data_IF_155874172104
#
_entry.id   IF_155874172104
#
_cell.length_a   1.000
_cell.length_b   1.000
_cell.length_c   1.000
_cell.angle_alpha   90.00
_cell.angle_beta   90.00
_cell.angle_gamma   90.00
#
_symmetry.space_group_name_H-M   'P 1'
#
loop_
_entity.id
_entity.type
_entity.pdbx_description
1 polymer ?
#
# COMPACT_ATOMS: atom_id res chain seq x y z
N UNK A 1 -7.73 -1.23 -12.55
CA UNK A 1 -8.21 -1.52 -12.05
C UNK A 1 -9.70 -1.46 -11.54
N UNK A 2 -10.32 -1.88 -12.14
CA UNK A 2 -11.89 -1.44 -11.16
C UNK A 2 -12.39 -2.38 -10.10
N UNK A 3 -12.59 -1.84 -8.92
CA UNK A 3 -13.09 -2.70 -7.73
C UNK A 3 -14.73 -2.51 -7.61
N UNK A 4 -15.71 -3.36 -7.24
CA UNK A 4 -16.67 -3.03 -6.64
C UNK A 4 -17.49 -2.65 -5.23
N UNK A 5 -17.65 -1.16 -5.49
CA UNK A 5 -17.82 -0.77 -4.54
C UNK A 5 -19.05 -1.43 -3.23
N UNK A 6 -18.65 -1.71 -2.46
CA UNK A 6 -19.34 -2.01 -1.09
C UNK A 6 -19.26 -3.64 -0.70
N UNK A 7 -17.86 -4.08 -1.36
CA UNK A 7 -17.41 -5.74 -1.07
C UNK A 7 -16.82 -5.59 0.02
N UNK A 8 -16.06 -4.52 0.62
CA UNK A 8 -14.68 -4.44 1.54
C UNK A 8 -15.54 -4.97 2.52
N UNK A 9 -14.54 -6.03 3.57
CA UNK A 9 -15.18 -6.86 5.08
C UNK A 9 -14.15 -6.27 6.00
N UNK A 10 -14.56 -5.87 7.07
CA UNK A 10 -13.83 -5.45 8.12
C UNK A 10 -13.47 -7.41 8.94
N UNK A 11 -12.22 -7.61 8.87
CA UNK A 11 -12.01 -8.79 9.27
C UNK A 11 -10.91 -8.55 10.16
N UNK A 12 -11.19 -9.31 11.58
CA UNK A 12 -10.43 -9.11 12.94
C UNK A 12 -10.20 -10.99 13.38
N UNK A 13 -9.98 -11.28 13.92
CA UNK A 13 -9.53 -12.49 14.91
C UNK A 13 -10.26 -13.62 14.42
N UNK A 14 -10.48 -13.45 12.49
CA UNK A 14 -11.19 -14.54 11.96
C UNK A 14 -12.84 -14.61 11.79
N UNK A 15 -13.36 -13.23 12.29
CA UNK A 15 -14.47 -12.97 12.12
C UNK A 15 -14.54 -12.26 11.07
N UNK A 16 -15.73 -11.88 9.99
CA UNK A 16 -15.91 -10.67 9.03
C UNK A 16 -17.09 -10.09 9.24
N UNK A 17 -16.87 -8.42 9.01
CA UNK A 17 -18.15 -7.45 9.17
C UNK A 17 -18.67 -6.50 8.23
N UNK A 18 -19.42 -5.77 8.48
CA UNK A 18 -19.70 -4.73 7.76
C UNK A 18 -18.56 -4.02 7.25
N UNK A 19 -18.66 -3.58 5.87
CA UNK A 19 -17.24 -2.66 5.07
C UNK A 19 -17.44 -0.92 5.76
N UNK A 20 -16.24 -0.44 6.08
CA UNK A 20 -15.81 0.61 6.26
C UNK A 20 -16.20 1.72 4.85
N UNK A 21 -16.55 2.78 4.45
CA UNK A 21 -17.04 3.41 3.31
C UNK A 21 -15.62 4.36 2.87
N UNK A 22 -15.27 4.83 3.80
CA UNK A 22 -13.69 5.41 3.53
C UNK A 22 -12.42 4.49 3.14
N UNK A 23 -12.94 3.01 3.28
CA UNK A 23 -11.51 2.17 3.34
C UNK A 23 -11.99 1.21 2.13
N UNK A 24 -12.92 0.94 1.99
CA UNK A 24 -13.66 0.62 0.36
C UNK A 24 -13.15 1.60 -0.90
N UNK A 25 -12.21 0.40 -1.25
CA UNK A 25 -11.51 0.56 -3.02
C UNK A 25 -12.14 0.64 -4.06
N UNK A 26 -11.93 1.49 -4.86
CA UNK A 26 -13.17 1.06 -5.86
C UNK A 26 -12.05 1.34 -7.39
N UNK A 27 -11.27 1.57 -7.08
CA UNK A 27 -10.03 1.72 -8.15
C UNK A 27 -8.52 1.99 -7.90
N UNK A 28 -7.82 0.74 -8.62
CA UNK A 28 -6.02 0.77 -7.97
C UNK A 28 -5.53 0.71 -9.72
N UNK A 29 -4.63 1.99 -9.81
CA UNK A 29 -3.83 1.72 -10.64
C UNK A 29 -2.12 2.07 -10.76
N UNK A 30 -1.35 1.70 -11.40
CA UNK A 30 -0.21 2.28 -11.79
C UNK A 30 0.03 2.66 -12.85
N UNK A 31 1.03 3.94 -13.04
CA UNK A 31 1.60 4.40 -14.15
C UNK A 31 3.17 4.37 -14.25
N UNK A 32 3.84 4.73 -15.15
CA UNK A 32 5.45 5.30 -15.14
C UNK A 32 5.40 6.69 -15.36
N UNK A 33 5.93 7.25 -14.44
CA UNK A 33 5.94 8.60 -14.84
C UNK A 33 7.64 9.17 -15.24
N UNK A 34 7.73 10.01 -16.24
CA UNK A 34 9.18 10.58 -16.73
C UNK A 34 9.08 11.67 -16.66
N UNK A 35 7.89 12.31 -16.18
CA UNK A 35 7.87 13.88 -16.51
C UNK A 35 7.60 14.27 -14.47
N UNK A 36 8.16 15.71 -14.32
CA UNK A 36 7.39 16.07 -13.30
C UNK A 36 6.25 15.86 -12.33
N UNK A 37 6.26 15.36 -10.99
CA UNK A 37 7.30 15.46 -10.20
C UNK A 37 8.64 15.02 -10.38
N UNK A 38 8.57 13.88 -10.92
CA UNK A 38 9.27 12.74 -11.93
C UNK A 38 10.59 13.25 -12.86
N UNK A 39 11.45 12.71 -13.57
CA UNK A 39 12.16 13.08 -14.65
C UNK A 39 12.80 11.56 -15.44
N UNK A 40 12.45 11.60 -16.89
CA UNK A 40 13.65 10.70 -17.93
C UNK A 40 14.42 10.67 -16.88
N UNK A 41 15.50 10.77 -16.51
CA UNK A 41 16.67 10.37 -15.94
C UNK A 41 16.25 10.01 -13.96
N UNK A 42 14.91 10.10 -13.69
CA UNK A 42 14.78 9.46 -12.42
C UNK A 42 13.15 9.57 -12.15
N UNK A 43 12.96 8.19 -13.36
CA UNK A 43 10.83 8.02 -13.08
C UNK A 43 11.07 7.41 -11.87
N UNK A 44 9.50 7.24 -11.63
CA UNK A 44 8.51 6.92 -10.88
C UNK A 44 7.52 6.18 -11.43
N UNK A 45 7.04 5.25 -10.45
CA UNK A 45 5.61 4.61 -10.17
C UNK A 45 4.72 5.55 -9.62
N UNK A 46 3.39 6.02 -10.42
CA UNK A 46 2.43 6.74 -10.00
C UNK A 46 1.19 6.01 -9.48
N UNK A 47 1.62 5.46 -7.79
CA UNK A 47 0.26 4.74 -7.74
C UNK A 47 -1.15 5.40 -7.32
N UNK A 48 -2.37 4.81 -7.70
CA UNK A 48 -3.30 5.66 -7.67
C UNK A 48 -4.59 4.64 -6.97
N UNK A 49 -4.98 5.16 -5.95
CA UNK A 49 -6.11 4.35 -4.84
C UNK A 49 -7.38 5.14 -5.23
N UNK A 50 -8.85 5.15 -5.84
CA UNK A 50 -9.38 5.80 -5.66
C UNK A 50 -10.48 4.52 -4.60
N UNK A 51 -11.09 5.65 -3.44
CA UNK A 51 -11.81 5.26 -2.65
C UNK A 51 -13.13 5.90 -2.74
N UNK A 52 -14.29 4.92 -1.97
CA UNK A 52 -16.00 5.33 -2.55
C UNK A 52 -15.91 6.11 -1.46
N UNK A 53 -15.67 6.41 -0.26
CA UNK A 53 -15.08 8.18 0.23
C UNK A 53 -14.11 8.23 1.39
N UNK A 54 -13.52 9.03 0.28
CA UNK A 54 -11.87 8.91 1.47
C UNK A 54 -11.56 9.73 2.32
N UNK A 55 -11.81 9.49 3.78
CA UNK A 55 -12.02 10.35 4.96
C UNK A 55 -10.64 9.72 5.89
N UNK A 56 -9.53 10.65 6.42
CA UNK A 56 -8.50 10.49 7.32
C UNK A 56 -8.87 10.55 8.73
N UNK A 57 -10.46 10.40 9.10
CA UNK A 57 -10.98 10.15 10.29
C UNK A 57 -11.11 8.95 10.62
N UNK A 58 -10.55 8.16 11.73
CA UNK A 58 -10.75 6.78 11.71
C UNK A 58 -12.22 6.56 12.37
N UNK A 59 -12.91 5.39 12.29
CA UNK A 59 -14.06 5.05 12.48
C UNK A 59 -13.97 4.11 13.81
N UNK A 60 -13.47 4.95 14.45
CA UNK A 60 -13.49 4.23 16.37
C UNK A 60 -14.48 3.15 17.24
N UNK A 61 -15.71 3.46 16.13
CA UNK A 61 -17.17 2.80 17.04
C UNK A 61 -17.18 1.23 16.24
N UNK A 62 -16.87 1.24 15.25
CA UNK A 62 -16.43 0.04 14.20
C UNK A 62 -15.03 -0.77 14.23
N UNK A 63 -14.00 -0.25 14.51
CA UNK A 63 -12.79 -0.64 15.14
C UNK A 63 -12.07 -0.22 15.84
N UNK A 64 -11.64 0.02 16.74
CA UNK A 64 -10.86 0.96 17.80
C UNK A 64 -8.95 1.25 17.39
N UNK A 65 -8.72 0.70 16.53
CA UNK A 65 -7.58 1.18 15.92
C UNK A 65 -7.36 2.23 14.98
N UNK A 66 -6.63 3.04 15.79
CA UNK A 66 -6.52 5.18 15.13
C UNK A 66 -5.89 5.03 14.08
N UNK A 67 -5.23 4.41 13.53
CA UNK A 67 -4.52 4.24 12.06
C UNK A 67 -5.45 3.75 10.77
N UNK A 68 -4.99 4.48 10.05
CA UNK A 68 -5.89 4.46 8.99
C UNK A 68 -4.87 4.02 7.51
N UNK A 69 -4.42 3.17 6.83
CA UNK A 69 -3.44 2.94 6.27
C UNK A 69 -3.85 2.32 4.41
N UNK A 70 -3.77 3.03 3.52
CA UNK A 70 -3.97 2.88 1.81
C UNK A 70 -2.72 2.40 1.23
N UNK A 71 -2.51 0.88 1.04
CA UNK A 71 -1.36 -0.08 0.54
C UNK A 71 -1.65 -0.74 -0.54
N UNK A 72 -0.51 -0.19 -1.70
CA UNK A 72 -0.44 -0.85 -2.89
C UNK A 72 1.12 -1.61 -2.42
N UNK A 73 1.16 -3.17 -3.75
CA UNK A 73 2.27 -3.85 -2.67
C UNK A 73 1.86 -4.62 -4.42
N UNK A 74 3.81 -4.54 -4.39
CA UNK A 74 3.44 -5.51 -6.13
C UNK A 74 5.15 -6.75 -5.65
N UNK A 75 5.14 -7.97 -6.32
CA UNK A 75 6.50 -8.40 -6.48
C UNK A 75 7.33 -7.65 -7.86
N UNK A 76 8.52 -7.71 -7.96
CA UNK A 76 9.72 -8.05 -8.64
C UNK A 76 10.73 -9.64 -8.39
N UNK A 77 10.29 -10.00 -9.51
CA UNK A 77 11.37 -11.77 -9.67
C UNK A 77 12.24 -10.91 -9.98
N UNK A 78 13.47 -12.24 -9.44
CA UNK A 78 15.00 -11.72 -9.53
C UNK A 78 15.34 -13.04 -9.55
N UNK A 79 16.58 -13.30 -10.49
CA UNK A 79 17.21 -14.78 -10.35
C UNK A 79 18.75 -14.41 -9.99
N UNK A 80 18.57 -13.45 -8.70
CA UNK A 80 19.96 -13.79 -8.01
C UNK A 80 19.73 -13.54 -6.67
N UNK A 81 18.27 -12.82 -6.63
CA UNK A 81 17.36 -13.10 -5.30
C UNK A 81 17.03 -14.22 -4.61
N UNK A 82 17.69 -14.83 -3.54
CA UNK A 82 17.23 -16.40 -2.91
C UNK A 82 16.17 -16.85 -2.78
N UNK A 83 15.37 -15.59 -2.53
CA UNK A 83 13.84 -15.74 -1.92
C UNK A 83 13.42 -15.40 -3.84
N UNK A 84 13.84 -15.31 -4.93
CA UNK A 84 13.38 -15.85 -6.40
C UNK A 84 12.44 -14.01 -6.57
N UNK A 85 12.51 -12.89 -5.78
CA UNK A 85 12.26 -11.30 -6.03
C UNK A 85 12.08 -10.95 -4.67
N UNK A 86 11.56 -9.47 -4.71
CA UNK A 86 11.02 -8.73 -3.52
C UNK A 86 9.78 -8.32 -3.59
N UNK A 87 9.14 -8.38 -2.51
CA UNK A 87 7.94 -7.30 -2.71
C UNK A 87 7.70 -6.43 -2.00
N UNK A 88 7.67 -5.38 -2.88
CA UNK A 88 7.80 -4.02 -2.83
C UNK A 88 6.99 -2.82 -2.06
N UNK A 89 6.21 -2.26 -1.37
CA UNK A 89 4.93 -1.29 -1.31
C UNK A 89 5.02 -0.54 -1.59
N UNK A 90 4.00 0.45 -1.48
CA UNK A 90 3.61 1.95 -1.33
C UNK A 90 3.03 2.27 -0.38
N UNK A 91 2.54 3.24 0.82
CA UNK A 91 1.49 3.16 1.59
C UNK A 91 1.16 4.47 1.74
N UNK A 92 -0.38 5.23 1.55
CA UNK A 92 -0.32 6.23 2.62
C UNK A 92 -1.07 6.01 4.23
N UNK A 93 -0.51 6.95 5.01
CA UNK A 93 -0.92 6.34 6.61
C UNK A 93 -1.29 7.65 7.25
N UNK A 94 -3.12 7.56 7.89
CA UNK A 94 -3.33 8.88 8.74
C UNK A 94 -3.36 8.16 9.91
N UNK A 95 -2.90 8.88 11.20
CA UNK A 95 -3.27 8.40 12.57
C UNK A 95 -4.01 9.38 13.26
N UNK A 96 -5.02 8.71 13.61
CA UNK A 96 -5.99 9.88 14.30
C UNK A 96 -6.78 11.28 14.14
N UNK A 97 -6.56 10.92 12.23
CA UNK A 97 -7.05 12.05 11.88
C UNK A 97 -6.31 12.90 11.43
N UNK A 98 -4.94 12.83 11.29
CA UNK A 98 -3.90 13.53 10.89
C UNK A 98 -3.90 13.68 9.58
N UNK A 99 -2.86 14.68 9.15
CA UNK A 99 -2.89 15.05 7.30
C UNK A 99 -1.82 13.58 6.89
N UNK A 100 -1.91 13.42 5.52
CA UNK A 100 -1.78 11.87 4.80
C UNK A 100 0.17 11.69 5.02
N UNK A 101 0.80 10.61 5.40
CA UNK A 101 2.03 10.21 5.28
C UNK A 101 2.04 9.50 4.35
N UNK A 102 2.97 9.74 3.46
CA UNK A 102 3.32 8.20 2.60
C UNK A 102 4.66 7.50 2.45
N UNK A 103 4.60 6.18 2.09
CA UNK A 103 6.03 5.61 2.57
C UNK A 103 6.11 4.78 1.50
N UNK A 104 7.40 3.85 1.55
CA UNK A 104 7.55 3.22 0.66
C UNK A 104 8.41 2.37 1.12
N UNK A 105 8.81 1.11 0.41
CA UNK A 105 9.78 -0.05 1.36
C UNK A 105 9.13 -1.54 0.62
N UNK A 106 10.13 -2.20 1.13
CA UNK A 106 9.74 -3.92 1.21
C UNK A 106 9.39 -4.62 2.33
N UNK A 107 8.34 -5.27 2.27
CA UNK A 107 7.30 -6.46 3.02
C UNK A 107 8.19 -7.35 4.41
N UNK A 108 7.97 -6.91 5.60
CA UNK A 108 8.72 -7.50 6.84
C UNK A 108 7.81 -8.85 7.14
N UNK A 109 8.53 -9.89 7.36
CA UNK A 109 7.96 -11.04 8.22
C UNK A 109 7.88 -11.41 9.24
N UNK A 110 6.46 -11.45 10.14
CA UNK A 110 6.81 -11.40 11.32
C UNK A 110 5.90 -13.05 11.93
N UNK A 111 6.54 -13.67 13.00
CA UNK A 111 6.01 -14.99 13.48
C UNK A 111 4.67 -14.96 14.31
N UNK A 112 3.73 -15.56 13.92
CA UNK A 112 2.53 -15.58 14.90
C UNK A 112 1.55 -16.70 14.81
N UNK A 113 1.92 -17.39 16.13
CA UNK A 113 1.33 -18.49 16.32
C UNK A 113 1.98 -19.63 15.51
N UNK A 114 3.15 -20.15 15.16
CA UNK A 114 3.64 -20.84 14.71
C UNK A 114 3.39 -20.88 13.04
N UNK A 115 2.62 -19.68 12.97
CA UNK A 115 2.88 -18.83 11.37
C UNK A 115 3.63 -18.06 11.17
N UNK A 116 3.74 -17.15 9.84
CA UNK A 116 3.84 -16.50 9.79
C UNK A 116 3.09 -15.43 8.87
N UNK A 117 3.09 -14.04 9.40
CA UNK A 117 2.23 -13.36 8.46
C UNK A 117 3.41 -11.73 7.88
N UNK A 118 2.63 -11.25 6.82
CA UNK A 118 3.48 -10.03 6.46
C UNK A 118 3.32 -8.68 7.11
N UNK A 119 3.80 -7.99 7.11
CA UNK A 119 4.12 -6.41 7.67
C UNK A 119 4.53 -5.57 6.75
N UNK A 120 3.93 -4.13 6.65
CA UNK A 120 4.47 -3.43 6.17
C UNK A 120 5.11 -2.15 6.85
N UNK A 121 6.59 -2.46 6.98
CA UNK A 121 7.10 -0.92 8.01
C UNK A 121 7.70 -0.11 6.91
N UNK A 122 7.01 1.14 6.84
CA UNK A 122 7.39 2.48 6.16
C UNK A 122 8.63 2.85 6.53
N UNK A 123 9.80 2.22 6.06
CA UNK A 123 11.43 2.61 6.01
C UNK A 123 11.51 4.15 5.53
N UNK A 124 10.96 4.27 4.14
CA UNK A 124 11.10 5.07 3.41
C UNK A 124 10.28 6.23 3.29
N UNK A 125 10.32 7.03 4.61
CA UNK A 125 8.95 8.40 3.84
C UNK A 125 9.23 9.16 2.75
N UNK A 126 8.57 9.49 2.13
CA UNK A 126 8.18 10.37 0.48
C UNK A 126 7.94 11.84 0.79
N UNK A 127 8.41 12.40 0.13
CA UNK A 127 8.85 13.80 0.52
C UNK A 127 6.71 14.25 -0.27
N UNK A 128 6.10 15.15 1.21
CA UNK A 128 4.74 15.76 0.55
C UNK A 128 4.75 16.09 -0.70
N UNK A 129 5.09 16.34 -1.71
CA UNK A 129 5.06 16.72 -3.25
C UNK A 129 4.78 15.31 -3.82
N UNK A 130 4.98 14.17 -3.30
CA UNK A 130 4.81 12.64 -3.83
C UNK A 130 3.67 12.25 -3.32
N UNK A 131 2.93 12.89 -2.33
CA UNK A 131 1.41 12.18 -1.62
C UNK A 131 0.78 13.13 -1.45
N UNK A 132 0.24 12.59 -2.19
CA UNK A 132 -1.36 13.69 -2.89
C UNK A 132 -2.78 13.26 -2.07
N UNK A 133 -3.30 13.33 -1.92
CA UNK A 133 -4.71 12.90 -1.39
C UNK A 133 -6.10 14.19 -2.36
N UNK A 134 -7.36 13.91 -2.47
CA UNK A 134 -8.48 14.43 -2.83
C UNK A 134 -9.83 13.58 -1.44
N UNK A 135 -10.22 14.30 -0.85
CA UNK A 135 -10.95 14.03 0.55
C UNK A 135 -12.02 13.99 -0.14
N UNK A 136 -13.26 13.11 0.64
CA UNK A 136 -14.70 12.96 0.25
C UNK A 136 -14.96 11.79 -0.94
N UNK A 137 -15.82 11.45 -1.39
CA UNK A 137 -16.63 10.76 -2.51
C UNK A 137 -16.37 10.68 -3.55
N UNK A 138 -15.64 9.42 -3.72
CA UNK A 138 -14.82 8.89 -5.04
C UNK A 138 -13.23 9.81 -5.18
N UNK A 139 -13.08 9.56 -3.63
CA UNK A 139 -11.71 10.44 -3.21
C UNK A 139 -10.38 9.67 -3.68
N UNK A 140 -9.56 10.08 -3.80
CA UNK A 140 -8.10 9.05 -4.66
C UNK A 140 -6.93 9.73 -3.24
N UNK A 141 -6.24 8.83 -3.28
CA UNK A 141 -4.75 9.07 -3.01
C UNK A 141 -4.01 8.81 -4.29
N UNK A 142 -2.95 9.58 -4.11
CA UNK A 142 -1.71 9.63 -5.22
C UNK A 142 -0.61 9.00 -4.99
N UNK A 143 0.60 8.52 -5.22
CA UNK A 143 1.33 8.30 -4.08
C UNK A 143 2.65 8.03 -5.85
N UNK A 144 3.77 9.09 -5.54
CA UNK A 144 4.60 9.26 -6.88
C UNK A 144 6.15 8.05 -6.05
N UNK A 145 6.56 7.38 -6.23
CA UNK A 145 7.38 6.33 -5.60
C UNK A 145 8.71 6.10 -6.71
N UNK A 146 9.74 6.77 -6.57
CA UNK A 146 11.21 7.16 -7.14
C UNK A 146 11.08 5.38 -7.33
N UNK A 147 11.37 4.77 -8.26
CA UNK A 147 12.36 3.51 -8.48
C UNK A 147 13.20 3.01 -7.94
N UNK A 148 14.11 4.27 -7.54
CA UNK A 148 15.15 3.92 -7.03
C UNK A 148 14.68 3.46 -5.56
N UNK A 149 13.55 3.62 -5.01
CA UNK A 149 13.38 3.35 -3.38
C UNK A 149 12.75 1.33 -3.77
N UNK A 150 12.52 1.11 -5.37
CA UNK A 150 11.51 0.06 -5.26
C UNK A 150 12.38 -0.50 -6.23
N UNK A 151 13.44 -0.87 -5.99
CA UNK A 151 14.41 -1.74 -7.68
C UNK A 151 15.08 -2.57 -6.71
N UNK A 152 14.80 -3.69 -7.29
CA UNK A 152 15.38 -5.27 -7.33
C UNK A 152 16.13 -5.55 -8.47
N UNK A 153 17.87 -5.69 -7.80
CA UNK A 153 18.83 -5.92 -9.01
C UNK A 153 18.44 -7.44 -9.84
N UNK A 154 19.31 -7.35 -11.33
CA UNK A 154 18.77 -8.28 -11.74
C UNK A 154 17.14 -9.08 -12.37
N UNK A 155 16.31 -8.03 -11.62
CA UNK A 155 15.15 -7.84 -12.25
C UNK A 155 14.36 -8.86 -14.07
N UNK A 156 13.76 -9.86 -13.31
CA UNK A 156 13.95 -11.06 -15.05
C UNK A 156 12.94 -9.93 -15.86
N UNK A 157 12.27 -9.07 -15.50
CA UNK A 157 11.22 -7.89 -16.25
C UNK A 157 11.27 -6.50 -15.58
N UNK A 158 10.65 -6.12 -16.44
CA UNK A 158 10.41 -4.36 -15.75
C UNK A 158 8.85 -4.17 -15.58
N UNK A 159 8.17 -5.67 -15.31
CA UNK A 159 6.84 -5.69 -14.99
C UNK A 159 6.73 -5.77 -13.35
N UNK A 160 5.64 -5.09 -12.86
CA UNK A 160 5.07 -5.30 -11.31
C UNK A 160 4.52 -6.03 -11.53
N UNK A 161 4.25 -7.44 -10.94
CA UNK A 161 3.70 -9.10 -10.62
C UNK A 161 2.63 -8.61 -9.18
N UNK A 162 1.55 -9.38 -9.64
CA UNK A 162 0.52 -8.72 -8.39
C UNK A 162 0.46 -7.83 -7.42
N UNK A 163 0.16 -6.94 -8.31
CA UNK A 163 0.17 -5.47 -8.18
C UNK A 163 -1.43 -5.51 -7.19
N UNK A 164 -1.54 -5.33 -6.13
CA UNK A 164 -2.45 -5.42 -5.25
C UNK A 164 -3.14 -4.38 -4.08
N UNK A 165 -3.63 -3.42 -4.42
CA UNK A 165 -4.10 -2.57 -3.46
C UNK A 165 -5.23 -2.98 -2.55
N UNK A 166 -4.94 -2.56 -1.32
CA UNK A 166 -5.73 -2.93 0.41
C UNK A 166 -5.65 -1.80 1.09
N UNK A 167 -6.94 -1.83 2.00
CA UNK A 167 -7.05 -0.71 3.19
C UNK A 167 -7.05 -1.77 4.40
N UNK A 168 -6.34 -0.86 5.22
CA UNK A 168 -6.03 -1.66 6.74
C UNK A 168 -6.32 -0.57 7.56
N UNK A 169 -6.55 -1.15 9.16
CA UNK A 169 -6.48 -0.40 10.19
C UNK A 169 -5.49 -1.10 11.12
N UNK A 170 -4.37 -0.13 12.28
CA UNK A 170 -3.73 -0.49 12.84
C UNK A 170 -3.84 0.12 14.52
N UNK A 171 -3.40 -0.65 15.13
CA UNK A 171 -3.56 0.36 16.90
C UNK A 171 -2.40 1.37 17.00
N UNK A 172 -1.40 1.49 16.13
CA UNK A 172 -0.28 2.46 15.79
C UNK A 172 0.52 2.77 14.76
N UNK A 173 0.64 3.49 14.14
CA UNK A 173 1.33 4.18 13.18
C UNK A 173 2.33 2.54 12.69
N UNK A 174 2.28 2.44 11.02
CA UNK A 174 2.89 1.19 10.48
C UNK A 174 4.54 1.58 10.88
N UNK A 175 4.75 2.76 10.54
CA UNK A 175 5.64 3.30 10.15
C UNK A 175 6.98 3.54 11.95
N UNK A 176 6.39 2.98 12.73
CA UNK A 176 6.88 3.15 14.36
C UNK A 176 7.81 1.75 14.46
N UNK A 177 7.36 0.71 13.56
CA UNK A 177 7.78 -0.18 14.05
C UNK A 177 8.89 -1.29 12.83
N UNK A 178 10.03 -0.19 13.08
CA UNK A 178 11.03 -0.71 11.66
C UNK A 178 11.43 -2.03 12.03
N UNK A 179 11.72 -2.96 10.55
CA UNK A 179 12.15 -4.46 10.78
C UNK A 179 13.73 -4.71 10.92
N UNK A 180 13.97 -5.65 11.95
CA UNK A 180 15.49 -5.81 11.91
C UNK A 180 15.65 -7.42 11.16
N UNK A 181 16.57 -7.49 10.22
CA UNK A 181 16.47 -8.39 9.00
C UNK A 181 15.36 -9.00 8.70
N UNK A 182 14.92 -8.23 7.85
CA UNK A 182 13.13 -8.39 7.55
C UNK A 182 12.05 -9.26 8.68
N UNK A 183 12.73 -8.87 9.73
CA UNK A 183 11.32 -9.24 11.05
C UNK A 183 10.75 -8.19 11.62
N UNK A 184 9.54 -7.35 11.52
CA UNK A 184 9.08 -6.74 12.13
C UNK A 184 7.96 -5.97 11.34
N UNK A 185 7.49 -4.65 11.84
CA UNK A 185 6.19 -4.16 11.77
C UNK A 185 5.26 -4.04 12.60
N UNK A 186 3.73 -3.71 12.54
CA UNK A 186 2.45 -3.79 13.15
C UNK A 186 1.88 -4.43 12.24
N UNK A 187 0.92 -5.39 13.01
CA UNK A 187 -0.03 -5.90 12.63
C UNK A 187 -1.00 -5.28 12.32
N UNK A 188 -2.33 -5.71 11.53
CA UNK A 188 -3.18 -4.87 10.84
C UNK A 188 -4.28 -5.48 11.01
N UNK A 189 -5.81 -4.87 11.14
CA UNK A 189 -6.67 -5.60 10.42
C UNK A 189 -7.27 -5.23 9.47
N UNK A 190 -7.94 -6.01 8.31
CA UNK A 190 -7.52 -6.44 6.43
C UNK A 190 -8.94 -5.48 6.42
N UNK A 191 -9.40 -4.64 6.25
CA UNK A 191 -10.86 -4.20 5.40
C UNK A 191 -11.00 -4.19 3.96
N UNK A 192 -10.36 -3.55 2.85
CA UNK A 192 -10.20 -4.07 1.53
C UNK A 192 -9.24 -4.79 1.05
N UNK A 193 -9.78 -5.51 -0.06
CA UNK A 193 -8.90 -5.57 -1.27
C UNK A 193 -9.19 -5.69 -2.34
N UNK A 194 -8.69 -4.82 -3.41
CA UNK A 194 -9.09 -4.41 -4.82
C UNK A 194 -8.24 -5.78 -5.35
N UNK A 195 -9.14 -6.36 -6.52
CA UNK A 195 -8.31 -7.47 -7.18
C UNK A 195 -7.18 -7.38 -7.89
N UNK A 196 -6.11 -7.93 -7.55
CA UNK A 196 -4.60 -8.05 -8.34
C UNK A 196 -4.53 -7.81 -9.81
N UNK A 197 -3.80 -7.47 -10.36
CA UNK A 197 -3.13 -7.18 -12.05
C UNK A 197 -1.71 -7.20 -11.79
N UNK A 198 -1.49 -7.21 -13.44
CA UNK A 198 0.19 -6.75 -13.96
C UNK A 198 0.21 -5.41 -14.14
N UNK A 199 1.26 -5.08 -13.70
CA UNK A 199 1.66 -3.41 -14.42
C UNK A 199 2.85 -4.13 -15.73
N UNK A 200 2.54 -3.44 -16.98
CA UNK A 200 3.50 -3.54 -17.95
C UNK A 200 4.11 -1.94 -18.48
N UNK A 201 5.31 -1.61 -17.74
CA UNK A 201 5.49 -0.15 -18.63
C UNK A 201 5.13 -0.08 -19.96
N UNK A 202 5.33 -1.20 -20.50
CA UNK A 202 5.40 -1.17 -22.45
C UNK A 202 3.80 -1.14 -23.03
N UNK A 203 2.64 -1.32 -22.21
CA UNK A 203 1.50 -1.40 -22.55
C UNK A 203 0.82 -0.30 -22.04
N UNK A 204 0.68 0.52 -23.55
CA UNK A 204 -0.12 1.97 -23.02
C UNK A 204 -1.95 1.89 -23.55
#
# INVERSE_FOLDING_TARGET
>A
MSDPSGDGKYEVNGLSSANMRQLDITHSSVSLLTTAPCSAAAPCYQVVMQLNNLSFAPTITQDPDPDLVWLTQWFVPSTTDPNGGKNFFVYGESFNGAPLQCFAGENAAQAVGGGVTLTYPGVTQLPAANCLSTTGRKGTITIDVPLSNVNEPDAIDNRLHEVTASTMTLQQPANTVPPVSGIGGSLFNLIDVAQGYTFDPTMH
#
